data_IF_118300761217
#
_entry.id   IF_118300761217
#
_cell.length_a   1.000
_cell.length_b   1.000
_cell.length_c   1.000
_cell.angle_alpha   90.00
_cell.angle_beta   90.00
_cell.angle_gamma   90.00
#
_symmetry.space_group_name_H-M   'P 1'
#
loop_
_entity.id
_entity.type
_entity.pdbx_description
1 polymer ?
#
# COMPACT_ATOMS: atom_id res chain seq x y z
N UNK A 1 -8.88 2.21 -20.65
CA UNK A 1 -7.00 2.68 -19.80
C UNK A 1 -6.66 3.31 -21.40
N UNK A 2 -5.81 4.30 -21.03
CA UNK A 2 -5.36 5.24 -22.22
C UNK A 2 -3.69 4.81 -22.10
N UNK A 3 -2.85 4.82 -23.33
CA UNK A 3 -1.72 4.49 -23.74
C UNK A 3 -1.18 5.81 -24.27
N UNK A 4 0.14 6.48 -23.55
CA UNK A 4 1.01 7.52 -24.22
C UNK A 4 2.01 6.99 -24.37
N UNK A 5 2.59 7.01 -25.76
CA UNK A 5 3.56 6.81 -26.28
C UNK A 5 5.03 7.55 -25.68
N UNK A 6 5.81 6.77 -25.79
CA UNK A 6 7.45 7.26 -25.06
C UNK A 6 8.10 7.66 -26.96
N UNK A 7 7.56 7.57 -27.64
CA UNK A 7 8.35 7.34 -28.80
C UNK A 7 7.76 8.86 -29.39
N UNK A 8 6.33 8.89 -29.55
CA UNK A 8 5.36 9.62 -30.21
C UNK A 8 4.96 11.20 -29.70
N UNK A 9 4.79 10.97 -28.21
CA UNK A 9 4.16 11.79 -27.19
C UNK A 9 5.29 12.46 -27.10
N UNK A 10 6.44 13.02 -27.13
CA UNK A 10 7.64 13.80 -26.89
C UNK A 10 7.33 15.07 -26.07
N UNK A 11 6.46 15.86 -26.66
CA UNK A 11 5.68 16.84 -26.33
C UNK A 11 4.71 16.69 -24.86
N UNK A 12 3.96 15.80 -24.88
CA UNK A 12 3.28 15.59 -23.73
C UNK A 12 4.23 14.53 -22.64
N UNK A 13 5.08 14.19 -22.96
CA UNK A 13 6.36 12.92 -21.72
C UNK A 13 7.02 14.62 -21.33
N UNK A 14 6.84 15.60 -22.28
CA UNK A 14 7.92 16.69 -21.33
C UNK A 14 7.06 17.44 -20.49
N UNK A 15 5.79 17.76 -20.97
CA UNK A 15 4.65 18.41 -20.02
C UNK A 15 4.49 17.30 -18.81
N UNK A 16 4.11 16.51 -18.67
CA UNK A 16 4.39 15.22 -17.59
C UNK A 16 5.58 15.64 -16.71
N UNK A 17 7.11 15.67 -17.82
CA UNK A 17 8.32 16.17 -16.53
C UNK A 17 7.67 17.12 -15.94
N UNK A 18 7.49 17.82 -16.25
CA UNK A 18 7.36 19.71 -15.60
C UNK A 18 6.36 19.30 -14.29
N UNK A 19 5.13 18.49 -14.95
CA UNK A 19 4.30 18.22 -13.77
C UNK A 19 4.31 17.46 -12.24
N UNK A 20 5.50 16.20 -12.87
CA UNK A 20 5.26 14.80 -11.83
C UNK A 20 6.97 15.21 -11.63
N UNK A 21 7.76 16.00 -11.68
CA UNK A 21 9.26 15.86 -11.33
C UNK A 21 9.38 15.68 -10.00
N UNK A 22 10.45 15.06 -10.02
CA UNK A 22 10.63 14.86 -8.37
C UNK A 22 11.36 15.82 -7.68
N UNK A 23 11.97 17.19 -8.73
CA UNK A 23 12.74 18.21 -8.21
C UNK A 23 11.49 19.08 -7.14
N UNK A 24 12.36 19.63 -5.61
CA UNK A 24 11.75 20.14 -5.05
C UNK A 24 11.27 19.24 -4.18
N UNK A 25 10.83 18.22 -3.79
CA UNK A 25 9.96 17.20 -3.03
C UNK A 25 10.62 16.54 -2.05
N UNK A 26 10.82 16.91 -1.18
CA UNK A 26 11.52 16.35 -0.08
C UNK A 26 11.01 15.24 0.17
N UNK A 27 11.28 14.11 -0.09
CA UNK A 27 11.13 12.80 -0.23
C UNK A 27 11.92 11.96 -0.25
N UNK A 28 12.38 11.09 0.79
CA UNK A 28 13.00 9.71 0.80
C UNK A 28 13.76 9.59 -0.13
N UNK A 29 15.01 8.93 -0.03
CA UNK A 29 15.68 8.43 -1.10
C UNK A 29 14.99 7.54 -1.60
N UNK A 30 15.06 6.55 -1.10
CA UNK A 30 14.32 4.83 -0.97
C UNK A 30 13.49 5.42 -1.91
N UNK A 31 12.43 6.23 -1.74
CA UNK A 31 10.76 6.16 -2.34
C UNK A 31 11.27 7.03 -3.55
N UNK A 32 12.07 8.49 -3.70
CA UNK A 32 12.09 8.60 -5.22
C UNK A 32 12.63 7.83 -5.86
N UNK A 33 13.53 6.52 -5.37
CA UNK A 33 14.07 5.68 -6.15
C UNK A 33 13.00 4.64 -6.73
N UNK A 34 12.31 4.14 -5.85
CA UNK A 34 11.01 2.94 -6.46
C UNK A 34 10.50 3.86 -7.28
N UNK A 35 10.36 5.56 -7.65
CA UNK A 35 9.65 5.87 -8.94
C UNK A 35 10.29 6.09 -9.69
N UNK A 36 11.52 6.38 -9.94
CA UNK A 36 12.17 6.41 -10.73
C UNK A 36 12.01 5.55 -11.84
N UNK A 37 11.39 5.79 -13.19
CA UNK A 37 11.57 5.16 -14.20
C UNK A 37 12.56 5.22 -14.90
N UNK A 38 13.88 5.91 -14.55
CA UNK A 38 15.03 5.98 -15.31
C UNK A 38 15.74 4.91 -15.96
N UNK A 39 15.40 3.54 -15.15
CA UNK A 39 16.26 2.30 -15.24
C UNK A 39 15.39 1.28 -16.52
N UNK A 40 14.23 2.09 -16.84
CA UNK A 40 12.72 1.59 -17.87
C UNK A 40 13.33 2.26 -19.18
N UNK A 41 13.44 3.73 -18.93
CA UNK A 41 13.30 4.43 -20.31
C UNK A 41 14.19 5.99 -19.75
N UNK A 42 15.02 5.98 -20.09
CA UNK A 42 15.84 7.36 -19.44
C UNK A 42 15.35 8.54 -19.80
N UNK A 43 14.43 8.66 -20.96
CA UNK A 43 13.87 9.87 -20.77
C UNK A 43 12.32 10.25 -19.84
N UNK A 44 11.89 8.97 -19.13
CA UNK A 44 11.33 9.00 -17.55
C UNK A 44 12.23 9.39 -16.46
N UNK A 45 13.45 9.77 -16.40
CA UNK A 45 14.25 10.15 -15.12
C UNK A 45 13.74 11.39 -14.33
N UNK A 46 13.62 11.31 -13.41
CA UNK A 46 13.62 11.78 -12.55
C UNK A 46 11.72 12.68 -12.52
N UNK A 47 10.79 11.39 -12.94
CA UNK A 47 9.36 11.69 -12.86
C UNK A 47 9.19 11.07 -11.79
N UNK A 48 8.35 11.08 -11.03
CA UNK A 48 7.64 10.44 -10.03
C UNK A 48 6.72 9.50 -10.37
N UNK A 49 7.02 8.18 -11.23
CA UNK A 49 6.15 7.64 -12.15
C UNK A 49 5.93 6.00 -11.33
N UNK A 50 5.19 5.01 -10.92
CA UNK A 50 4.89 4.00 -11.27
C UNK A 50 5.58 3.17 -11.95
N UNK A 51 6.35 2.71 -12.22
CA UNK A 51 7.24 1.56 -12.47
C UNK A 51 6.27 0.59 -13.35
N UNK A 52 4.98 0.06 -12.31
CA UNK A 52 3.51 -0.62 -12.92
C UNK A 52 2.92 -0.19 -14.13
N UNK A 53 3.15 1.08 -14.25
CA UNK A 53 2.36 1.80 -15.09
C UNK A 53 3.02 1.71 -16.81
N UNK A 54 4.26 1.22 -16.34
CA UNK A 54 5.24 1.27 -17.73
C UNK A 54 5.19 0.06 -18.37
N UNK A 55 4.75 0.30 -20.08
CA UNK A 55 4.46 -1.06 -20.73
C UNK A 55 5.49 -1.32 -21.24
N UNK A 56 6.82 -2.63 -21.16
CA UNK A 56 7.68 -2.46 -21.97
C UNK A 56 7.99 -2.62 -23.34
N UNK A 57 6.85 -2.36 -23.91
CA UNK A 57 6.76 -1.81 -25.52
C UNK A 57 7.07 0.15 -25.61
N UNK A 58 7.03 0.58 -24.39
CA UNK A 58 7.62 1.85 -24.85
C UNK A 58 6.51 2.54 -24.53
N UNK A 59 4.90 2.14 -23.80
CA UNK A 59 3.89 2.79 -23.89
C UNK A 59 3.57 3.23 -21.83
N UNK A 60 3.17 4.53 -21.65
CA UNK A 60 2.61 4.63 -20.35
C UNK A 60 1.49 4.36 -19.88
N UNK A 61 0.77 3.62 -19.43
CA UNK A 61 -0.80 3.28 -18.97
C UNK A 61 -1.14 4.01 -18.15
N UNK A 62 -1.95 4.38 -18.60
CA UNK A 62 -2.89 5.57 -17.38
C UNK A 62 -3.96 5.60 -17.62
N UNK A 63 -5.07 5.71 -16.41
CA UNK A 63 -6.69 5.55 -16.33
C UNK A 63 -7.01 6.43 -16.85
N UNK A 64 -8.56 6.80 -17.49
CA UNK A 64 -9.04 7.73 -18.14
C UNK A 64 -9.03 9.31 -17.11
N UNK A 65 -9.40 9.02 -15.96
CA UNK A 65 -9.22 10.06 -14.56
C UNK A 65 -7.84 11.25 -14.61
N UNK A 66 -7.08 10.11 -14.43
CA UNK A 66 -5.75 10.79 -14.28
C UNK A 66 -5.01 11.09 -16.17
N UNK A 67 -5.48 10.44 -16.95
CA UNK A 67 -5.43 11.03 -18.71
C UNK A 67 -6.15 12.33 -18.43
N UNK A 68 -7.32 12.79 -18.20
CA UNK A 68 -7.81 14.28 -18.28
C UNK A 68 -7.24 14.92 -17.29
N UNK A 69 -6.64 14.35 -15.81
CA UNK A 69 -5.90 15.14 -14.98
C UNK A 69 -4.68 15.99 -16.19
N UNK A 70 -3.74 14.95 -16.80
CA UNK A 70 -2.58 15.07 -17.01
C UNK A 70 -2.85 15.90 -18.58
N UNK A 71 -3.95 15.80 -19.33
CA UNK A 71 -4.19 16.29 -20.75
C UNK A 71 -4.59 18.03 -19.93
N UNK A 72 -5.69 18.47 -19.08
CA UNK A 72 -5.52 19.61 -18.53
C UNK A 72 -4.28 20.10 -17.44
N UNK A 73 -2.87 19.76 -17.84
CA UNK A 73 -1.78 20.07 -17.25
C UNK A 73 -2.25 20.26 -15.34
N UNK A 74 -3.32 19.06 -14.72
CA UNK A 74 -3.63 19.36 -13.43
C UNK A 74 -2.79 18.05 -13.10
N UNK A 75 -2.46 17.91 -11.89
CA UNK A 75 -2.17 17.09 -11.00
C UNK A 75 -3.16 15.82 -10.59
N UNK A 76 -2.77 14.73 -11.36
CA UNK A 76 -3.62 13.37 -11.04
C UNK A 76 -3.94 13.48 -9.40
N UNK A 77 -5.31 12.96 -9.00
CA UNK A 77 -5.17 13.27 -7.40
C UNK A 77 -4.57 11.99 -6.60
N UNK A 78 -3.97 11.19 -7.65
CA UNK A 78 -3.08 9.78 -6.56
C UNK A 78 -2.18 9.88 -7.46
N UNK A 79 -1.56 11.16 -7.56
CA UNK A 79 -0.10 11.03 -7.59
C UNK A 79 0.81 11.56 -6.67
N UNK A 80 2.10 11.17 -6.73
CA UNK A 80 3.34 11.02 -5.69
C UNK A 80 3.45 12.31 -4.93
N UNK A 81 3.47 13.91 -5.87
CA UNK A 81 3.24 14.83 -5.81
C UNK A 81 1.89 15.39 -4.65
N UNK A 82 0.67 14.65 -4.49
CA UNK A 82 0.18 14.46 -3.62
C UNK A 82 -0.18 13.78 -2.40
N UNK A 83 1.41 13.16 -2.20
CA UNK A 83 1.65 12.92 -1.17
C UNK A 83 1.26 11.05 -1.01
N UNK A 84 0.64 10.75 -2.00
CA UNK A 84 -0.10 9.48 -2.35
C UNK A 84 1.00 9.13 -3.21
N UNK A 85 1.08 7.76 -1.67
CA UNK A 85 2.50 6.88 -1.92
C UNK A 85 1.84 5.26 -2.48
N UNK A 86 2.58 4.74 -2.92
CA UNK A 86 1.81 3.24 -3.20
C UNK A 86 2.99 2.16 -2.84
N UNK A 87 3.63 1.71 -1.64
CA UNK A 87 4.63 1.10 -1.46
C UNK A 87 4.36 -0.55 -1.99
N UNK A 88 5.07 -1.50 -2.06
CA UNK A 88 5.10 -2.75 -2.08
C UNK A 88 5.97 -3.38 -0.92
N UNK A 89 4.26 -4.39 -0.58
CA UNK A 89 4.56 -5.17 0.71
C UNK A 89 5.67 -6.06 0.89
N UNK A 90 7.07 -5.97 1.59
CA UNK A 90 7.95 -6.89 1.41
C UNK A 90 7.82 -8.80 1.40
N UNK A 91 8.39 -9.46 0.40
CA UNK A 91 7.97 -10.58 0.35
C UNK A 91 7.83 -11.15 2.18
N UNK A 92 8.75 -10.86 2.66
CA UNK A 92 8.86 -11.72 4.40
C UNK A 92 7.81 -11.73 4.79
N UNK A 93 7.08 -10.43 4.08
CA UNK A 93 5.20 -10.04 5.16
C UNK A 93 4.46 -10.06 4.32
N UNK A 94 4.41 -11.01 3.30
CA UNK A 94 3.43 -11.75 2.15
C UNK A 94 2.60 -12.69 2.72
N UNK A 95 3.32 -13.40 3.65
CA UNK A 95 2.70 -14.85 4.00
C UNK A 95 2.61 -14.56 5.95
N UNK A 96 2.60 -13.67 6.03
CA UNK A 96 2.36 -12.87 7.97
C UNK A 96 0.54 -13.05 8.23
N UNK A 97 0.60 -13.84 9.02
CA UNK A 97 -0.74 -13.35 9.57
C UNK A 97 -1.44 -12.35 9.95
N UNK A 98 -2.52 -12.16 9.92
CA UNK A 98 -3.55 -10.92 10.17
C UNK A 98 -3.22 -10.59 12.24
N UNK A 99 -2.73 -11.38 13.10
CA UNK A 99 -2.74 -11.63 14.30
C UNK A 99 -0.81 -11.26 14.07
N UNK A 100 -0.01 -12.03 13.89
CA UNK A 100 1.22 -11.17 13.17
C UNK A 100 1.86 -9.98 13.05
N UNK A 101 0.96 -9.26 12.51
CA UNK A 101 0.93 -8.12 11.80
C UNK A 101 0.83 -7.16 13.00
N UNK A 102 -0.79 -7.70 13.65
CA UNK A 102 -0.99 -6.66 14.80
C UNK A 102 0.11 -7.15 15.94
N UNK A 103 0.15 -7.87 16.63
CA UNK A 103 1.51 -7.51 17.49
C UNK A 103 2.84 -6.94 16.94
N UNK A 104 3.25 -6.75 16.01
CA UNK A 104 4.71 -6.30 15.53
C UNK A 104 4.32 -4.83 14.46
N UNK A 105 2.83 -4.47 14.20
CA UNK A 105 2.81 -3.04 13.93
C UNK A 105 3.11 -1.98 15.20
N UNK A 106 3.48 -1.25 14.45
CA UNK A 106 4.25 0.26 15.34
C UNK A 106 2.77 1.16 15.50
N UNK A 107 2.08 0.87 14.58
CA UNK A 107 0.62 1.56 14.60
C UNK A 107 -0.75 1.13 14.52
N UNK A 108 -1.63 1.24 15.59
CA UNK A 108 -2.79 0.10 15.57
C UNK A 108 -3.68 1.05 14.81
N UNK A 109 -4.64 0.43 14.08
CA UNK A 109 -5.85 0.76 13.79
C UNK A 109 -6.66 1.27 14.68
N UNK A 110 -6.91 2.42 15.37
CA UNK A 110 -7.62 2.67 16.42
C UNK A 110 -9.13 2.78 15.73
N UNK A 111 -9.41 3.48 14.87
CA UNK A 111 -11.12 3.54 14.02
C UNK A 111 -11.08 2.95 12.76
N UNK A 112 -11.89 2.41 11.99
CA UNK A 112 -12.15 2.23 10.58
C UNK A 112 -13.29 2.27 10.39
N UNK A 113 -13.26 4.04 9.26
CA UNK A 113 -14.69 4.75 9.06
C UNK A 113 -14.54 3.74 7.36
N UNK A 114 -16.16 3.32 7.20
CA UNK A 114 -16.04 2.96 5.89
C UNK A 114 -17.34 3.75 5.27
N UNK A 115 -16.54 4.63 3.88
CA UNK A 115 -17.38 5.42 3.32
C UNK A 115 -17.80 4.56 2.26
N UNK A 116 -18.74 4.21 2.06
CA UNK A 116 -19.69 3.85 1.25
C UNK A 116 -20.29 4.69 -0.24
N UNK A 117 -19.69 4.99 -1.19
CA UNK A 117 -19.93 5.93 -2.22
C UNK A 117 -20.77 4.81 -3.28
N UNK A 118 -21.95 5.73 -3.36
CA UNK A 118 -22.97 4.97 -4.69
C UNK A 118 -22.40 6.01 -6.08
N UNK A 119 -23.29 5.38 -6.70
CA UNK A 119 -22.23 5.61 -8.26
C UNK A 119 -21.34 5.04 -8.97
N UNK A 120 -21.30 5.76 -10.52
CA UNK A 120 -19.80 4.99 -11.03
C UNK A 120 -19.20 4.61 -10.91
N UNK A 121 -18.51 5.12 -9.52
CA UNK A 121 -17.09 4.78 -8.78
C UNK A 121 -17.43 3.85 -7.59
N UNK A 122 -18.64 3.02 -7.52
CA UNK A 122 -18.61 2.14 -6.93
C UNK A 122 -17.75 1.00 -6.33
N UNK A 123 -16.83 0.91 -7.27
CA UNK A 123 -15.50 -0.24 -7.14
C UNK A 123 -14.69 0.39 -6.03
N UNK A 124 -14.83 1.85 -5.50
CA UNK A 124 -13.74 2.71 -4.68
C UNK A 124 -14.47 2.01 -3.23
N UNK A 125 -14.14 1.44 -2.35
CA UNK A 125 -14.38 1.16 -1.19
C UNK A 125 -13.60 2.01 -0.77
N UNK A 126 -13.46 3.41 -0.33
CA UNK A 126 -12.57 4.09 0.68
C UNK A 126 -12.51 3.62 2.23
N UNK A 127 -11.56 3.17 2.22
CA UNK A 127 -11.36 2.68 3.89
C UNK A 127 -10.72 3.88 4.49
N UNK A 128 -11.48 4.93 5.57
CA UNK A 128 -10.42 5.51 6.01
C UNK A 128 -9.80 4.52 7.37
N UNK A 129 -8.83 4.25 7.50
CA UNK A 129 -8.38 3.42 9.13
C UNK A 129 -7.48 4.65 9.73
N UNK A 130 -8.26 5.15 10.76
CA UNK A 130 -7.35 5.99 11.99
C UNK A 130 -6.23 5.16 12.68
N UNK A 131 -4.72 5.46 12.54
CA UNK A 131 -3.78 4.79 13.19
C UNK A 131 -3.46 5.64 14.35
N UNK A 132 -3.49 5.25 15.56
CA UNK A 132 -2.86 5.60 16.64
C UNK A 132 -1.39 4.95 16.78
N UNK A 133 -0.54 5.97 17.07
CA UNK A 133 0.80 5.21 17.79
C UNK A 133 1.13 5.12 19.31
N UNK A 134 0.39 5.39 20.11
CA UNK A 134 0.27 4.46 21.20
C UNK A 134 0.00 2.84 21.27
N UNK A 135 1.17 2.79 22.13
CA UNK A 135 1.10 1.05 21.84
C UNK A 135 -0.60 0.18 22.28
N UNK A 136 -0.97 -0.26 21.63
CA UNK A 136 -2.50 -0.39 21.69
C UNK A 136 -2.68 -1.77 22.75
N UNK A 137 -4.14 -1.61 22.56
CA UNK A 137 -4.39 -2.55 24.04
C UNK A 137 -4.49 -3.80 23.66
N UNK A 138 -4.04 -4.37 22.73
CA UNK A 138 -3.79 -5.62 22.24
C UNK A 138 -2.07 -6.25 23.10
N UNK A 139 -1.27 -5.71 22.95
CA UNK A 139 -0.31 -5.44 23.72
C UNK A 139 0.12 -5.33 25.26
N UNK A 140 -0.73 -3.78 25.81
CA UNK A 140 -1.32 -3.92 26.96
C UNK A 140 -2.13 -4.14 27.82
N UNK A 141 -2.93 -4.81 27.09
CA UNK A 141 -3.59 -5.89 27.23
C UNK A 141 -3.56 -7.54 27.96
N UNK A 142 -2.52 -7.37 26.89
CA UNK A 142 -1.44 -8.87 27.69
C UNK A 142 -1.36 -8.93 29.03
N UNK A 143 -2.32 -9.57 30.10
CA UNK A 143 -2.20 -9.27 31.65
C UNK A 143 -0.45 -9.64 31.91
N UNK A 144 0.40 -10.32 30.73
CA UNK A 144 1.69 -10.72 31.37
C UNK A 144 2.51 -10.32 29.73
N UNK A 145 4.13 -9.83 29.74
CA UNK A 145 5.00 -9.77 28.82
C UNK A 145 4.97 -11.33 28.36
N UNK A 146 5.07 -10.86 26.94
CA UNK A 146 4.91 -12.36 25.95
C UNK A 146 6.16 -13.07 26.38
N UNK A 147 7.73 -12.24 26.25
CA UNK A 147 8.79 -13.19 26.80
C UNK A 147 9.07 -14.56 27.40
N UNK A 148 7.76 -14.41 28.28
CA UNK A 148 8.11 -16.26 29.06
C UNK A 148 6.99 -16.50 28.42
N UNK A 149 6.15 -16.73 27.58
CA UNK A 149 4.68 -17.78 27.54
C UNK A 149 5.01 -18.30 26.50
N UNK A 150 5.45 -20.01 26.63
CA UNK A 150 5.96 -20.82 25.52
C UNK A 150 4.73 -21.12 24.55
N UNK A 151 3.11 -20.68 24.66
CA UNK A 151 1.95 -21.24 24.09
C UNK A 151 0.97 -20.09 24.77
N UNK A 152 -0.03 -20.08 23.76
CA UNK A 152 -1.56 -19.34 23.84
C UNK A 152 -2.20 -20.39 23.24
N UNK A 153 -3.32 -19.98 23.80
CA UNK A 153 -4.39 -20.63 23.58
C UNK A 153 -5.80 -19.95 22.62
N UNK A 154 -6.39 -20.10 21.61
CA UNK A 154 -7.63 -19.50 21.04
C UNK A 154 -8.99 -20.32 21.84
N UNK A 155 -9.53 -19.59 22.30
CA UNK A 155 -10.63 -19.86 22.36
C UNK A 155 -11.76 -19.68 22.12
N UNK A 156 -12.74 -20.41 21.15
CA UNK A 156 -13.88 -19.76 20.53
C UNK A 156 -15.10 -20.18 21.04
N UNK A 157 -15.82 -18.90 22.08
CA UNK A 157 -16.90 -19.48 22.33
C UNK A 157 -18.25 -19.50 21.21
N UNK A 158 -19.34 -20.69 21.38
CA UNK A 158 -20.28 -20.90 19.90
C UNK A 158 -20.41 -22.36 19.92
N UNK A 159 -21.20 -22.38 18.98
CA UNK A 159 -21.32 -23.60 17.82
C UNK A 159 -20.63 -23.24 16.53
N UNK A 160 -19.16 -24.02 16.69
CA UNK A 160 -18.34 -24.02 15.59
C UNK A 160 -18.15 -25.49 15.32
N UNK A 161 -18.34 -26.01 13.66
CA UNK A 161 -17.93 -27.20 13.71
C UNK A 161 -16.35 -27.51 13.69
N UNK A 162 -16.07 -28.70 13.27
CA UNK A 162 -14.57 -28.89 14.32
C UNK A 162 -13.57 -28.22 13.08
N UNK A 163 -14.20 -27.76 11.30
CA UNK A 163 -13.78 -27.76 10.36
C UNK A 163 -13.40 -26.01 10.81
N UNK A 164 -14.05 -25.55 10.93
CA UNK A 164 -14.25 -23.99 10.94
C UNK A 164 -13.21 -24.00 12.46
N UNK A 165 -13.37 -24.39 13.43
CA UNK A 165 -12.49 -24.36 14.39
C UNK A 165 -10.97 -24.46 14.13
N UNK A 166 -10.80 -25.87 13.05
CA UNK A 166 -9.44 -25.40 12.62
C UNK A 166 -9.34 -24.83 11.58
N UNK A 167 -9.82 -23.56 10.58
CA UNK A 167 -9.30 -23.03 9.87
C UNK A 167 -9.34 -22.28 10.88
N UNK A 168 -10.19 -21.40 11.96
CA UNK A 168 -9.95 -20.08 12.61
C UNK A 168 -8.62 -20.23 13.17
N UNK A 169 -8.34 -21.53 13.89
CA UNK A 169 -6.90 -21.52 14.71
C UNK A 169 -5.90 -21.59 14.02
N UNK A 170 -5.93 -21.75 12.56
CA UNK A 170 -5.02 -21.81 11.66
C UNK A 170 -4.67 -20.19 11.20
N UNK A 171 -5.60 -19.67 11.48
CA UNK A 171 -5.97 -18.20 10.53
C UNK A 171 -5.16 -17.17 11.77
N UNK A 172 -5.98 -17.86 12.80
CA UNK A 172 -4.82 -17.32 14.14
C UNK A 172 -3.84 -17.59 15.07
N UNK A 173 -3.30 -18.61 14.28
CA UNK A 173 -1.78 -18.99 14.72
C UNK A 173 -1.00 -18.06 14.36
N UNK A 174 -0.44 -17.66 15.66
CA UNK A 174 1.21 -16.79 15.16
C UNK A 174 2.78 -17.69 15.53
N UNK A 175 3.36 -17.52 15.17
CA UNK A 175 4.57 -17.92 14.13
C UNK A 175 5.67 -16.83 15.03
N UNK A 176 6.30 -17.34 16.24
CA UNK A 176 6.78 -16.60 17.06
C UNK A 176 8.23 -16.12 16.05
N UNK A 177 8.80 -16.93 15.73
CA UNK A 177 10.13 -16.57 14.79
C UNK A 177 9.58 -15.11 13.50
N UNK A 178 8.56 -15.61 13.08
CA UNK A 178 7.84 -14.37 12.50
C UNK A 178 7.59 -12.97 13.65
N UNK A 179 7.09 -13.17 13.96
CA UNK A 179 6.85 -12.21 15.28
C UNK A 179 8.32 -11.31 15.41
N UNK A 180 9.37 -12.23 15.64
CA UNK A 180 10.52 -12.15 16.15
C UNK A 180 11.31 -11.14 15.05
N UNK A 181 11.47 -11.74 14.05
CA UNK A 181 12.29 -11.36 12.57
C UNK A 181 11.54 -9.82 11.70
N UNK A 182 10.26 -9.65 12.11
CA UNK A 182 9.28 -8.48 11.88
C UNK A 182 9.40 -6.92 12.47
#
# INVERSE_FOLDING_TARGET
MHMISLGDDRDRIQQMHLLLSSVDEQLPMELAAEYDCSVLFAGLGGMLLSKRCIHPAGYIQVCQECNASLTKQLLPKFSIKNEFYVGSLPNRLANTKLPERFMTQTVMVFAVMRVMRGGSHRAIRSHCLAFDSIPGPATTLLPTSTHNISCYRVVMPGPFTTEQQARVRQMHLVRRQMVEDL
#
